data_IF_159348959290
#
_entry.id   IF_159348959290
#
_cell.length_a   1.000
_cell.length_b   1.000
_cell.length_c   1.000
_cell.angle_alpha   90.00
_cell.angle_beta   90.00
_cell.angle_gamma   90.00
#
_symmetry.space_group_name_H-M   'P 1'
#
loop_
_entity.id
_entity.type
_entity.pdbx_description
1 polymer ?
#
# COMPACT_ATOMS: atom_id res chain seq x y z
N UNK A 1 -11.41 3.63 13.11
CA UNK A 1 -10.93 2.79 13.31
C UNK A 1 -10.15 2.24 11.85
N UNK A 2 -11.09 1.25 11.40
CA UNK A 2 -10.30 0.55 10.59
C UNK A 2 -9.69 1.53 9.41
N UNK A 3 -10.51 2.46 8.47
CA UNK A 3 -9.88 3.01 7.60
C UNK A 3 -9.05 4.54 7.77
N UNK A 4 -8.94 5.04 9.07
CA UNK A 4 -7.79 5.86 9.76
C UNK A 4 -6.21 5.10 9.53
N UNK A 5 -6.61 3.83 10.43
CA UNK A 5 -5.96 2.79 10.11
C UNK A 5 -4.58 2.92 8.96
N UNK A 6 -5.71 1.98 7.74
CA UNK A 6 -5.15 1.86 6.57
C UNK A 6 -4.72 3.76 6.06
N UNK A 7 -5.26 4.58 5.92
CA UNK A 7 -4.62 6.09 6.16
C UNK A 7 -3.46 6.02 6.12
N UNK A 8 -3.15 6.24 7.56
CA UNK A 8 -1.64 6.31 8.04
C UNK A 8 -0.71 5.22 7.04
N UNK A 9 -1.18 3.95 7.07
CA UNK A 9 -0.07 2.87 6.58
C UNK A 9 0.10 3.44 4.78
N UNK A 10 -1.19 4.31 4.22
CA UNK A 10 -0.91 4.66 3.12
C UNK A 10 -0.18 5.82 2.64
N UNK A 11 -0.31 6.75 3.76
CA UNK A 11 0.69 7.55 3.89
C UNK A 11 1.94 7.31 4.02
N UNK A 12 2.64 6.50 4.70
CA UNK A 12 3.86 6.05 5.22
C UNK A 12 4.21 5.25 3.58
N UNK A 13 3.52 4.01 3.26
CA UNK A 13 3.72 3.64 2.33
C UNK A 13 4.28 4.47 1.11
N UNK A 14 4.07 5.12 0.80
CA UNK A 14 3.59 6.35 -0.31
C UNK A 14 4.85 6.98 0.30
N UNK A 15 5.29 7.48 1.54
CA UNK A 15 6.31 8.32 2.08
C UNK A 15 7.82 7.12 1.49
N UNK A 16 7.43 6.42 1.50
CA UNK A 16 8.88 4.69 1.63
C UNK A 16 8.99 4.82 0.03
N UNK A 17 8.10 5.03 -0.76
CA UNK A 17 8.50 4.54 -2.32
C UNK A 17 8.79 5.85 -2.81
N UNK A 18 8.45 7.35 -2.36
CA UNK A 18 9.19 8.35 -2.62
C UNK A 18 10.73 8.32 -2.60
N UNK A 19 11.02 8.11 -1.10
CA UNK A 19 12.33 8.09 -1.10
C UNK A 19 13.10 6.83 -1.32
N UNK A 20 12.27 5.80 -1.97
CA UNK A 20 13.06 4.33 -2.97
C UNK A 20 12.73 4.87 -4.40
N UNK A 21 13.05 5.92 -4.69
CA UNK A 21 12.19 6.48 -6.11
C UNK A 21 11.59 5.61 -6.98
N UNK A 22 10.60 4.98 -6.40
CA UNK A 22 9.58 4.12 -7.13
C UNK A 22 8.75 4.28 -7.79
N UNK A 23 8.48 3.86 -9.24
CA UNK A 23 7.12 4.26 -9.98
C UNK A 23 6.21 3.69 -9.71
N UNK A 24 5.34 4.63 -8.98
CA UNK A 24 4.27 3.81 -8.57
C UNK A 24 3.14 4.01 -9.49
N UNK A 25 3.04 4.04 -10.94
CA UNK A 25 2.54 3.79 -11.67
C UNK A 25 2.21 2.33 -12.48
N UNK A 26 3.58 1.81 -11.95
CA UNK A 26 3.97 0.63 -12.46
C UNK A 26 2.98 -0.52 -12.01
N UNK A 27 2.49 -1.74 -12.18
CA UNK A 27 1.64 -2.70 -11.80
C UNK A 27 2.81 -3.52 -10.60
N UNK A 28 3.70 -3.67 -10.72
CA UNK A 28 4.04 -4.46 -9.75
C UNK A 28 4.64 -3.47 -8.56
N UNK A 29 4.86 -2.42 -8.86
CA UNK A 29 5.16 -1.45 -7.58
C UNK A 29 3.98 -1.18 -6.57
N UNK A 30 2.62 -1.56 -7.51
CA UNK A 30 1.41 -1.20 -7.36
C UNK A 30 0.10 -2.18 -6.00
N UNK A 31 1.41 -3.26 -7.04
CA UNK A 31 0.78 -5.07 -6.20
C UNK A 31 1.69 -4.65 -4.34
N UNK A 32 2.92 -4.36 -4.75
CA UNK A 32 3.72 -4.44 -3.25
C UNK A 32 3.36 -3.49 -2.29
N UNK A 33 2.78 -2.28 -3.18
CA UNK A 33 2.11 -1.25 -2.17
C UNK A 33 1.00 -1.58 -1.32
N UNK A 34 0.36 -2.34 -2.29
CA UNK A 34 -0.76 -2.36 -1.69
C UNK A 34 -0.86 -3.64 -0.29
N UNK A 35 -0.08 -4.91 -0.76
CA UNK A 35 0.53 -5.81 0.02
C UNK A 35 1.09 -5.43 1.66
N UNK A 36 1.68 -4.29 1.42
CA UNK A 36 2.35 -3.75 2.61
C UNK A 36 1.15 -2.88 3.06
N UNK A 37 0.25 -2.51 2.79
CA UNK A 37 -0.72 -1.38 3.46
C UNK A 37 -1.70 -2.72 3.68
N UNK A 38 -2.35 -3.19 3.21
CA UNK A 38 -2.90 -4.63 3.73
C UNK A 38 -2.90 -5.40 4.65
N UNK A 39 -1.61 -5.90 4.81
CA UNK A 39 -0.81 -6.62 5.80
C UNK A 39 -0.74 -6.28 6.93
N UNK A 40 -1.78 -6.34 7.93
CA UNK A 40 -1.71 -5.56 9.23
C UNK A 40 -0.71 -5.85 10.38
N UNK A 41 0.29 -7.26 10.14
CA UNK A 41 1.16 -7.66 11.12
C UNK A 41 2.83 -6.95 10.54
N UNK A 42 2.57 -6.12 9.02
CA UNK A 42 3.50 -5.24 9.16
C UNK A 42 3.65 -3.80 10.03
N UNK A 43 4.34 -3.99 10.76
CA UNK A 43 4.03 -2.51 11.76
C UNK A 43 4.41 -1.41 10.75
N UNK A 44 3.91 -0.17 11.02
CA UNK A 44 3.76 0.87 9.96
C UNK A 44 5.17 1.50 9.81
N UNK A 45 5.42 1.65 10.74
CA UNK A 45 7.63 2.36 10.75
C UNK A 45 8.54 0.87 9.95
N UNK A 46 8.08 -0.39 9.54
CA UNK A 46 8.92 -1.21 8.99
C UNK A 46 8.35 -1.48 7.43
N UNK A 47 6.98 -0.78 6.79
CA UNK A 47 6.66 -0.37 5.54
C UNK A 47 7.71 -0.42 4.57
N UNK A 48 8.52 0.58 4.66
CA UNK A 48 10.13 0.75 4.00
C UNK A 48 10.61 -0.24 3.92
N UNK A 49 11.25 -0.83 4.78
CA UNK A 49 11.89 -2.06 4.53
C UNK A 49 11.44 -3.28 4.22
N UNK A 50 10.02 -3.24 4.40
CA UNK A 50 9.57 -4.99 3.50
C UNK A 50 8.99 -4.28 2.33
N UNK A 51 8.48 -3.05 1.59
CA UNK A 51 8.74 -2.39 0.52
C UNK A 51 9.43 -2.47 -0.38
N UNK A 52 10.79 -2.49 0.01
CA UNK A 52 12.39 -2.87 -0.39
C UNK A 52 12.76 -4.03 -0.48
N UNK A 53 12.54 -5.01 0.06
CA UNK A 53 12.23 -6.45 -0.23
C UNK A 53 11.45 -6.70 -0.73
N UNK A 54 10.65 -6.55 -0.96
CA UNK A 54 9.13 -6.97 -1.74
C UNK A 54 9.36 -6.67 -3.31
N UNK A 55 10.18 -5.54 -3.52
CA UNK A 55 10.41 -5.01 -4.80
C UNK A 55 11.67 -5.94 -5.46
N UNK A 56 12.47 -6.28 -5.09
CA UNK A 56 14.18 -6.93 -4.71
C UNK A 56 13.63 -8.46 -4.97
N UNK A 57 12.47 -8.90 -4.21
CA UNK A 57 12.37 -10.24 -4.28
C UNK A 57 10.25 -10.30 -4.01
N UNK A 58 10.10 -10.92 -5.03
CA UNK A 58 8.25 -10.22 -4.78
C UNK A 58 7.58 -11.50 -4.32
N UNK A 59 8.33 -12.91 -4.26
CA UNK A 59 7.92 -14.19 -4.25
C UNK A 59 7.01 -13.95 -3.01
N UNK A 60 7.94 -13.57 -2.01
CA UNK A 60 7.18 -13.85 -0.32
C UNK A 60 5.94 -13.06 0.28
N UNK A 61 6.19 -11.76 -0.25
CA UNK A 61 4.61 -11.07 -0.21
C UNK A 61 3.49 -11.30 -0.97
N UNK A 62 3.40 -11.61 -1.73
CA UNK A 62 2.28 -11.94 -2.84
C UNK A 62 1.41 -13.13 -2.11
N UNK A 63 1.79 -13.75 -1.02
CA UNK A 63 0.95 -14.98 -0.96
C UNK A 63 -0.18 -14.40 0.63
N UNK A 64 0.08 -13.64 1.23
CA UNK A 64 -0.55 -13.10 2.22
C UNK A 64 -1.40 -12.08 1.91
N UNK A 65 -0.99 -11.08 0.60
CA UNK A 65 -1.52 -9.72 -0.29
C UNK A 65 -2.92 -10.53 -1.03
N UNK A 66 -2.57 -12.22 -1.56
CA UNK A 66 -3.52 -12.53 -2.05
C UNK A 66 -4.51 -13.40 -1.63
N UNK A 67 -4.53 -13.47 -0.15
CA UNK A 67 -5.90 -14.27 0.37
C UNK A 67 -6.75 -12.65 1.24
N UNK A 68 -6.27 -11.65 0.72
CA UNK A 68 -6.88 -10.09 1.04
C UNK A 68 -7.07 -9.50 0.20
N UNK A 69 -8.35 -9.93 -0.75
CA UNK A 69 -8.10 -9.46 -2.06
C UNK A 69 -9.39 -8.63 -1.91
N UNK A 70 -10.39 -8.37 -0.59
CA UNK A 70 -11.29 -7.31 -0.70
C UNK A 70 -10.65 -6.09 -0.02
N UNK A 71 -9.42 -6.13 0.32
CA UNK A 71 -9.25 -4.71 1.00
C UNK A 71 -7.96 -4.05 -0.37
N UNK A 72 -7.89 -4.78 -1.62
CA UNK A 72 -7.65 -4.21 -2.89
C UNK A 72 -8.64 -2.68 -3.02
N UNK A 73 -9.96 -3.03 -2.88
CA UNK A 73 -10.81 -2.26 -3.54
C UNK A 73 -10.49 -1.04 -2.94
N UNK A 74 -10.06 -0.88 -1.17
CA UNK A 74 -10.23 0.29 -0.42
C UNK A 74 -8.71 1.23 -0.61
N UNK A 75 -8.03 0.05 -1.03
CA UNK A 75 -6.45 0.36 -0.91
C UNK A 75 -6.17 1.18 -2.49
N UNK A 76 -6.30 0.82 -3.43
CA UNK A 76 -6.34 1.16 -4.63
C UNK A 76 -6.63 2.82 -4.90
N UNK A 77 -8.15 3.36 -4.23
CA UNK A 77 -7.81 4.97 -4.50
C UNK A 77 -6.89 5.70 -3.44
N UNK A 78 -6.46 5.13 -2.25
CA UNK A 78 -5.69 5.73 -1.42
C UNK A 78 -4.77 5.90 -2.17
N UNK A 79 -4.10 4.74 -3.04
CA UNK A 79 -2.75 4.69 -3.73
C UNK A 79 -2.97 5.90 -5.01
N UNK A 80 -3.64 5.96 -5.36
CA UNK A 80 -4.20 7.14 -6.80
C UNK A 80 -4.22 8.24 -6.13
N UNK A 81 -4.97 9.09 -5.18
CA UNK A 81 -4.93 10.18 -4.39
C UNK A 81 -4.11 10.29 -3.01
N UNK A 82 -2.56 9.79 -3.48
CA UNK A 82 -1.87 10.04 -2.65
C UNK A 82 -1.82 9.89 -1.02
N UNK A 83 -3.52 8.77 -0.59
CA UNK A 83 -3.19 8.71 0.91
C UNK A 83 -4.15 9.60 1.68
N UNK A 84 -5.01 10.26 0.36
CA UNK A 84 -6.12 11.17 0.85
C UNK A 84 -7.19 10.43 0.39
N UNK A 85 -8.56 10.47 1.19
CA UNK A 85 -9.58 9.60 1.20
C UNK A 85 -10.00 10.36 -0.06
N UNK A 86 -11.07 9.59 -1.18
CA UNK A 86 -11.81 9.94 -1.72
C UNK A 86 -13.03 10.56 -1.61
N UNK A 87 -13.66 11.93 -1.83
CA UNK A 87 -14.42 12.61 -1.37
C UNK A 87 -15.33 11.41 -1.91
N UNK A 88 -16.88 11.47 -1.65
CA UNK A 88 -17.50 11.57 -2.93
C UNK A 88 -18.25 12.58 -3.40
N UNK A 89 -18.34 12.37 -4.72
CA UNK A 89 -18.68 13.83 -5.50
C UNK A 89 -20.10 14.01 -4.54
N UNK A 90 -20.42 15.27 -3.88
CA UNK A 90 -21.73 15.66 -4.13
C UNK A 90 -22.40 16.13 -5.21
N UNK A 91 -23.13 15.42 -5.81
CA UNK A 91 -24.37 15.92 -6.65
C UNK A 91 -24.72 16.69 -6.64
#
# INVERSE_FOLDING_TARGET
>A
MYKEVLRERAKEALRCARLLELNTTERHTKVCLIACIADTDIHINNIGEVLSLSISNPTQLLVGAFEKSELIGLIQPLIENNGEPVLPYRK
#
